data_IF_311204306032
#
_entry.id   IF_311204306032
#
_cell.length_a   1.000
_cell.length_b   1.000
_cell.length_c   1.000
_cell.angle_alpha   90.00
_cell.angle_beta   90.00
_cell.angle_gamma   90.00
#
_symmetry.space_group_name_H-M   'P 1'
#
loop_
_entity.id
_entity.type
_entity.pdbx_description
1 polymer ?
#
# COMPACT_ATOMS: atom_id res chain seq x y z
N UNK A 1 79.42 -3.47 5.76
CA UNK A 1 78.83 -4.63 5.69
C UNK A 1 77.57 -4.98 7.12
N UNK A 2 75.88 -5.06 7.04
CA UNK A 2 75.12 -4.63 7.35
C UNK A 2 74.27 -3.20 7.79
N UNK A 3 73.28 -2.46 7.59
CA UNK A 3 71.66 -3.00 7.63
C UNK A 3 70.83 -2.78 6.41
N UNK A 4 69.66 -3.23 5.90
CA UNK A 4 68.45 -2.75 5.39
C UNK A 4 67.86 -2.06 6.31
N UNK A 5 67.07 -1.19 5.85
CA UNK A 5 66.02 -1.10 6.13
C UNK A 5 64.80 -0.48 4.86
N UNK A 6 64.16 -1.10 4.73
CA UNK A 6 62.67 -1.85 3.78
C UNK A 6 61.57 -0.99 5.25
N UNK A 7 61.07 -0.03 4.74
CA UNK A 7 59.78 0.74 5.32
C UNK A 7 58.73 0.36 4.36
N UNK A 8 58.32 -0.84 4.64
CA UNK A 8 56.45 -1.44 4.68
C UNK A 8 56.02 -0.17 4.76
N UNK A 9 54.99 0.78 3.80
CA UNK A 9 53.82 1.82 4.33
C UNK A 9 52.75 0.00 3.79
N UNK A 10 52.07 -0.23 5.01
CA UNK A 10 51.06 -0.42 5.23
C UNK A 10 49.79 0.50 5.06
N UNK A 11 49.46 0.25 3.36
CA UNK A 11 47.83 1.15 3.50
C UNK A 11 47.09 0.01 3.34
N UNK A 12 46.11 0.52 4.73
CA UNK A 12 45.68 0.35 4.95
C UNK A 12 44.01 0.36 3.75
N UNK A 13 43.74 -0.47 3.80
CA UNK A 13 42.13 -0.21 2.42
C UNK A 13 41.19 -0.63 3.08
N UNK A 14 40.24 0.48 4.06
CA UNK A 14 38.97 0.72 4.45
C UNK A 14 38.45 0.12 3.30
N UNK A 15 38.09 -1.14 2.89
CA UNK A 15 37.00 -1.58 2.40
C UNK A 15 35.47 -1.27 2.56
N UNK A 16 35.21 -0.33 2.85
CA UNK A 16 33.81 0.16 2.74
C UNK A 16 32.70 -1.04 2.11
N UNK A 17 32.73 -1.91 2.47
CA UNK A 17 31.69 -2.76 1.33
C UNK A 17 30.45 -2.44 2.29
N UNK A 18 29.42 -1.79 1.39
CA UNK A 18 28.00 -1.11 1.81
C UNK A 18 27.56 -2.76 2.25
N UNK A 19 27.19 -2.44 3.39
CA UNK A 19 26.17 -3.46 3.73
C UNK A 19 25.21 -3.12 2.75
N UNK A 20 24.20 -3.99 1.97
CA UNK A 20 23.14 -3.94 1.70
C UNK A 20 22.29 -4.24 2.39
N UNK A 21 21.82 -3.11 3.10
CA UNK A 21 20.47 -3.30 4.30
C UNK A 21 19.38 -3.48 3.53
N UNK A 22 18.40 -4.60 3.23
CA UNK A 22 17.48 -4.56 2.77
C UNK A 22 16.57 -4.82 3.67
N UNK A 23 15.50 -3.43 3.78
CA UNK A 23 14.65 -2.76 4.65
C UNK A 23 13.71 -2.51 3.83
N UNK A 24 12.26 -3.22 3.48
CA UNK A 24 11.12 -3.15 2.74
C UNK A 24 10.17 -3.90 3.61
N UNK A 25 8.72 -3.29 2.85
CA UNK A 25 7.77 -2.77 4.16
C UNK A 25 6.77 -4.28 3.98
N UNK A 26 6.70 -4.80 4.85
CA UNK A 26 5.38 -5.97 5.50
C UNK A 26 4.77 -6.38 4.10
N UNK A 27 5.17 -7.49 3.66
CA UNK A 27 5.78 -8.55 2.53
C UNK A 27 6.66 -9.15 2.49
N UNK A 28 8.27 -8.97 3.41
CA UNK A 28 9.17 -9.56 3.81
C UNK A 28 9.05 -10.46 4.84
N UNK A 29 7.71 -10.83 5.53
CA UNK A 29 8.02 -11.76 6.86
C UNK A 29 7.49 -12.86 5.51
N UNK A 30 6.97 -13.45 4.40
CA UNK A 30 6.48 -14.10 3.61
C UNK A 30 7.52 -14.54 2.78
N UNK A 31 7.89 -15.79 2.33
CA UNK A 31 9.12 -16.75 1.96
C UNK A 31 8.12 -16.50 0.66
N UNK A 32 8.34 -15.97 -0.61
CA UNK A 32 7.62 -15.88 -1.94
C UNK A 32 8.13 -16.99 -2.45
N UNK A 33 9.27 -17.84 -2.46
CA UNK A 33 9.71 -18.67 -3.76
C UNK A 33 9.16 -19.72 -2.96
N UNK A 34 8.71 -19.61 -2.28
CA UNK A 34 7.55 -21.23 -1.79
C UNK A 34 6.48 -21.16 -1.37
N UNK A 35 5.85 -21.94 -1.74
CA UNK A 35 4.05 -22.40 -1.74
C UNK A 35 4.39 -23.24 -0.88
N UNK A 36 3.58 -22.99 0.56
CA UNK A 36 2.57 -24.22 1.22
C UNK A 36 1.36 -24.47 1.52
N UNK A 37 0.73 -25.87 1.42
CA UNK A 37 -0.32 -26.22 1.00
C UNK A 37 -1.10 -26.65 2.32
N UNK A 38 -2.31 -26.40 2.97
CA UNK A 38 -3.07 -26.52 4.14
C UNK A 38 -4.23 -27.00 3.90
N UNK A 39 -4.43 -28.36 4.33
CA UNK A 39 -6.02 -29.18 4.09
C UNK A 39 -6.91 -28.93 5.54
N UNK A 40 -8.00 -28.16 5.87
CA UNK A 40 -8.21 -28.58 6.72
C UNK A 40 -9.88 -27.62 7.24
N UNK A 41 -10.61 -27.68 8.27
CA UNK A 41 -11.57 -26.83 8.33
C UNK A 41 -11.61 -25.56 9.10
N UNK A 42 -11.73 -24.45 8.41
CA UNK A 42 -12.69 -22.98 8.71
C UNK A 42 -12.66 -23.00 10.28
N UNK A 43 -12.05 -22.58 10.86
CA UNK A 43 -12.47 -22.11 12.26
C UNK A 43 -12.95 -21.12 12.64
N UNK A 44 -12.19 -19.70 12.35
CA UNK A 44 -12.67 -18.39 11.62
C UNK A 44 -12.43 -17.68 10.26
N UNK A 45 -13.33 -17.02 10.25
CA UNK A 45 -13.29 -15.85 9.22
C UNK A 45 -13.52 -14.27 9.37
N UNK A 46 -12.30 -13.68 9.27
CA UNK A 46 -12.51 -12.40 9.13
C UNK A 46 -12.88 -11.69 7.51
N UNK A 47 -14.22 -11.36 7.29
CA UNK A 47 -14.18 -10.44 5.91
C UNK A 47 -14.39 -8.87 6.46
N UNK A 48 -13.15 -8.60 6.82
CA UNK A 48 -12.83 -6.99 7.11
C UNK A 48 -11.73 -6.73 6.33
N UNK A 49 -11.78 -5.05 6.17
CA UNK A 49 -10.50 -4.37 5.70
C UNK A 49 -9.42 -4.04 7.20
N UNK A 50 -8.50 -4.65 7.00
CA UNK A 50 -7.20 -4.09 6.08
C UNK A 50 -7.14 -5.50 5.47
N UNK A 51 -7.36 -6.93 5.75
CA UNK A 51 -6.86 -8.21 4.89
C UNK A 51 -7.98 -9.89 5.05
N UNK A 52 -8.58 -9.95 4.38
CA UNK A 52 -9.61 -11.21 4.72
C UNK A 52 -8.67 -12.25 5.65
N UNK A 53 -9.02 -12.86 6.76
CA UNK A 53 -8.16 -13.42 7.51
C UNK A 53 -8.95 -14.64 7.65
N UNK A 54 -8.44 -15.83 7.66
CA UNK A 54 -8.85 -17.14 8.10
C UNK A 54 -8.06 -17.45 9.70
N UNK A 55 -9.06 -18.37 10.52
CA UNK A 55 -8.07 -19.40 11.18
C UNK A 55 -8.82 -21.45 10.15
N UNK A 56 -7.89 -21.99 10.05
CA UNK A 56 -8.08 -23.12 9.85
C UNK A 56 -7.30 -24.32 10.10
N UNK A 57 -8.44 -25.38 10.99
CA UNK A 57 -7.38 -26.40 11.97
C UNK A 57 -7.59 -27.39 11.01
N UNK A 58 -5.99 -27.85 10.68
CA UNK A 58 -5.91 -29.47 10.04
C UNK A 58 -5.02 -30.47 10.86
N UNK A 59 -5.15 -31.73 10.51
CA UNK A 59 -4.73 -32.72 10.91
C UNK A 59 -3.59 -32.75 10.91
N UNK A 60 -2.60 -33.11 11.80
CA UNK A 60 -0.85 -32.97 11.54
C UNK A 60 -0.51 -34.70 11.98
N UNK A 61 0.76 -34.55 11.69
CA UNK A 61 1.28 -35.97 11.75
C UNK A 61 0.14 -36.31 13.42
N UNK A 62 0.49 -38.37 13.59
CA UNK A 62 -0.13 -39.15 14.74
C UNK A 62 -1.38 -38.19 14.93
N UNK A 63 -2.41 -37.64 14.08
CA UNK A 63 -3.53 -36.94 14.98
C UNK A 63 -3.44 -35.90 15.28
N UNK A 64 -2.63 -34.48 15.69
CA UNK A 64 -2.09 -33.77 16.25
C UNK A 64 -3.34 -32.89 15.48
N UNK A 65 -3.86 -31.67 16.33
CA UNK A 65 -4.74 -30.84 15.54
C UNK A 65 -3.68 -29.36 15.51
N UNK A 66 -4.02 -29.13 14.51
CA UNK A 66 -2.62 -27.93 13.79
C UNK A 66 -3.71 -26.83 13.80
N UNK A 67 -3.43 -25.52 14.00
CA UNK A 67 -3.80 -24.24 13.77
C UNK A 67 -3.18 -23.39 12.92
N UNK A 68 -3.65 -23.13 11.89
CA UNK A 68 -3.37 -22.06 10.82
C UNK A 68 -4.24 -20.59 10.61
N UNK A 69 -2.71 -19.87 10.80
CA UNK A 69 -3.57 -18.19 10.69
C UNK A 69 -3.60 -17.85 8.93
N UNK A 70 -4.01 -17.38 8.49
CA UNK A 70 -3.86 -17.23 7.27
C UNK A 70 -4.88 -15.33 6.74
N UNK A 71 -4.09 -15.03 5.78
CA UNK A 71 -4.01 -13.59 5.39
C UNK A 71 -4.02 -13.35 3.71
N UNK A 72 -4.77 -13.05 3.45
CA UNK A 72 -5.31 -12.92 1.95
C UNK A 72 -4.87 -11.25 1.66
N UNK A 73 -5.22 -10.84 0.42
CA UNK A 73 -5.65 -9.20 0.01
C UNK A 73 -6.68 -8.86 0.83
N UNK A 74 -6.65 -7.33 0.45
CA UNK A 74 -7.79 -6.35 1.24
C UNK A 74 -9.74 -6.89 0.58
N UNK A 75 -9.91 -7.18 1.43
CA UNK A 75 -11.58 -7.08 1.26
C UNK A 75 -12.13 -5.92 0.16
N UNK A 76 -11.35 -4.70 0.46
CA UNK A 76 -11.73 -3.41 -0.96
C UNK A 76 -11.46 -4.18 -1.75
N UNK A 77 -10.01 -4.37 -2.24
CA UNK A 77 -9.69 -5.48 -3.41
C UNK A 77 -10.28 -6.53 -4.05
N UNK A 78 -11.04 -7.61 -3.15
CA UNK A 78 -11.83 -8.69 -3.27
C UNK A 78 -13.03 -8.27 -3.76
N UNK A 79 -13.66 -7.17 -3.61
CA UNK A 79 -14.92 -6.65 -3.90
C UNK A 79 -14.66 -6.45 -5.68
N UNK A 80 -13.58 -5.84 -5.66
CA UNK A 80 -13.41 -5.90 -7.44
C UNK A 80 -13.19 -7.06 -8.05
N UNK A 81 -12.86 -8.01 -7.64
CA UNK A 81 -12.81 -9.10 -8.47
C UNK A 81 -14.19 -9.67 -7.80
N UNK A 82 -15.15 -9.92 -7.37
CA UNK A 82 -15.91 -10.55 -7.03
C UNK A 82 -16.37 -11.61 -6.49
N UNK A 83 -15.39 -11.64 -5.30
CA UNK A 83 -15.74 -12.18 -3.97
C UNK A 83 -16.12 -11.13 -2.56
N UNK A 84 -17.49 -11.53 -2.49
CA UNK A 84 -18.20 -10.75 -1.43
C UNK A 84 -18.14 -11.30 -0.10
N UNK A 85 -17.66 -12.52 0.48
CA UNK A 85 -17.32 -13.12 1.80
C UNK A 85 -18.12 -14.33 1.91
N UNK A 86 -19.36 -14.22 1.51
CA UNK A 86 -20.44 -15.35 1.17
C UNK A 86 -19.62 -16.66 0.43
N UNK A 87 -19.14 -16.58 -0.05
CA UNK A 87 -18.30 -17.92 -0.71
C UNK A 87 -17.31 -18.98 0.36
N UNK A 88 -17.07 -18.61 1.40
CA UNK A 88 -16.60 -19.35 2.47
C UNK A 88 -17.46 -19.02 3.93
N UNK A 89 -17.12 -20.59 4.81
CA UNK A 89 -17.88 -20.16 6.18
C UNK A 89 -17.00 -21.35 7.11
N UNK A 90 -17.35 -20.67 8.14
CA UNK A 90 -16.75 -21.54 9.82
C UNK A 90 -17.57 -22.90 9.30
N UNK A 91 -16.65 -24.05 9.51
CA UNK A 91 -16.53 -25.35 9.28
C UNK A 91 -17.04 -26.05 7.88
N UNK A 92 -16.49 -25.03 6.88
CA UNK A 92 -15.87 -25.49 5.62
C UNK A 92 -14.63 -26.11 5.32
N UNK A 93 -14.24 -27.48 4.93
CA UNK A 93 -13.47 -27.97 4.07
C UNK A 93 -12.72 -26.94 2.92
N UNK A 94 -11.81 -27.10 3.52
CA UNK A 94 -11.03 -26.27 2.68
C UNK A 94 -9.45 -26.54 2.16
N UNK A 95 -9.06 -26.59 1.11
CA UNK A 95 -7.43 -26.67 0.74
C UNK A 95 -6.85 -25.09 0.67
N UNK A 96 -5.92 -24.77 1.40
CA UNK A 96 -5.07 -23.36 1.12
C UNK A 96 -3.87 -23.78 0.73
N UNK A 97 -3.59 -22.57 -0.45
CA UNK A 97 -2.11 -22.37 -0.64
C UNK A 97 -1.63 -20.71 -0.54
N UNK A 98 -0.09 -20.44 0.15
CA UNK A 98 0.04 -19.52 0.66
C UNK A 98 1.82 -19.60 0.48
N UNK A 99 2.28 -18.46 0.93
CA UNK A 99 3.62 -18.17 1.10
C UNK A 99 3.60 -18.00 2.52
N UNK A 100 4.37 -19.00 3.45
CA UNK A 100 4.64 -19.31 4.40
C UNK A 100 5.59 -18.07 5.03
N UNK A 101 5.34 -17.74 6.06
CA UNK A 101 6.22 -16.90 7.47
C UNK A 101 7.36 -17.26 7.44
N UNK A 102 8.21 -15.79 7.43
CA UNK A 102 9.75 -16.40 8.20
C UNK A 102 9.48 -15.92 9.27
N UNK A 103 8.80 -15.47 10.13
CA UNK A 103 8.81 -14.85 11.10
C UNK A 103 7.68 -15.49 12.82
N UNK A 104 7.12 -15.87 11.65
CA UNK A 104 6.08 -16.74 12.56
C UNK A 104 5.55 -17.88 12.24
N UNK A 105 5.00 -19.00 13.44
CA UNK A 105 4.74 -20.17 12.97
C UNK A 105 3.26 -20.25 12.58
N UNK A 106 3.23 -21.42 11.51
CA UNK A 106 1.89 -21.68 10.97
C UNK A 106 1.40 -20.35 10.60
N UNK A 107 1.60 -19.30 9.81
CA UNK A 107 1.24 -18.18 9.43
C UNK A 107 1.72 -18.50 7.93
N UNK A 108 0.18 -17.96 6.92
CA UNK A 108 0.24 -17.66 5.36
C UNK A 108 -0.24 -16.75 4.87
N UNK A 109 0.36 -16.39 4.06
CA UNK A 109 -0.07 -15.16 3.23
C UNK A 109 -0.81 -16.11 1.93
N UNK A 110 -2.09 -16.15 2.33
CA UNK A 110 -2.99 -17.21 1.44
C UNK A 110 -2.99 -16.48 0.08
N UNK A 111 -3.06 -17.04 -0.99
CA UNK A 111 -3.42 -16.70 -2.26
C UNK A 111 -4.39 -17.55 -2.79
N UNK A 112 -4.49 -18.91 -2.64
CA UNK A 112 -5.65 -19.82 -3.27
C UNK A 112 -6.73 -20.48 -1.90
N UNK A 113 -7.74 -20.67 -2.34
CA UNK A 113 -8.61 -21.55 -1.67
C UNK A 113 -9.44 -22.41 -2.21
N UNK A 114 -9.33 -23.38 -1.85
CA UNK A 114 -10.25 -24.24 -3.01
C UNK A 114 -11.56 -24.84 -1.66
N UNK A 115 -12.72 -24.53 -2.12
CA UNK A 115 -13.91 -24.95 -1.56
C UNK A 115 -14.35 -26.49 -2.08
N UNK A 116 -14.73 -27.41 -0.79
CA UNK A 116 -15.00 -28.59 -1.46
C UNK A 116 -16.16 -28.91 -2.84
N UNK A 117 -17.07 -27.69 -2.86
CA UNK A 117 -17.82 -27.77 -4.41
C UNK A 117 -16.66 -27.56 -5.62
N UNK A 118 -15.32 -27.97 -5.33
CA UNK A 118 -14.31 -27.62 -6.36
C UNK A 118 -14.04 -25.70 -7.03
N UNK A 119 -14.79 -24.87 -6.65
CA UNK A 119 -14.66 -23.58 -6.85
C UNK A 119 -13.30 -23.09 -6.49
N UNK A 120 -12.42 -22.26 -6.83
CA UNK A 120 -11.43 -21.48 -6.34
C UNK A 120 -11.00 -20.52 -6.13
N UNK A 121 -11.16 -20.12 -4.78
CA UNK A 121 -11.12 -18.81 -4.73
C UNK A 121 -9.70 -18.08 -4.54
N UNK A 122 -9.22 -17.05 -5.54
CA UNK A 122 -8.15 -16.75 -5.95
C UNK A 122 -8.09 -15.07 -4.79
N UNK A 123 -7.54 -15.12 -3.77
CA UNK A 123 -7.39 -14.26 -2.69
C UNK A 123 -6.21 -13.51 -2.28
N UNK A 124 -4.94 -14.02 -2.81
CA UNK A 124 -4.26 -13.17 -2.82
C UNK A 124 -3.49 -12.54 -3.85
N UNK A 125 -2.12 -12.13 -4.20
CA UNK A 125 -1.08 -11.96 -4.84
C UNK A 125 -0.87 -12.88 -6.21
N UNK A 126 -0.71 -13.99 -6.12
CA UNK A 126 -0.80 -15.35 -6.98
C UNK A 126 -2.16 -15.50 -7.55
N UNK A 127 -2.85 -14.95 -8.72
CA UNK A 127 -3.73 -14.75 -9.11
C UNK A 127 -4.58 -15.93 -10.48
N UNK A 128 -3.51 -16.70 -10.75
CA UNK A 128 -3.24 -17.61 -11.47
C UNK A 128 -4.11 -19.05 -11.05
N UNK A 129 -5.23 -19.56 -11.51
CA UNK A 129 -5.82 -20.64 -10.76
C UNK A 129 -4.38 -21.58 -10.63
N UNK A 130 -4.45 -22.64 -9.61
CA UNK A 130 -3.89 -23.51 -8.99
C UNK A 130 -4.95 -24.90 -9.36
N UNK A 131 -5.98 -24.70 -9.26
CA UNK A 131 -6.05 -26.49 -8.79
C UNK A 131 -7.93 -26.65 -9.78
N UNK A 132 -8.62 -25.66 -9.95
CA UNK A 132 -9.55 -25.38 -10.84
C UNK A 132 -9.55 -24.59 -12.08
N UNK A 133 -10.71 -25.11 -12.69
CA UNK A 133 -11.15 -23.87 -14.04
C UNK A 133 -12.22 -23.30 -13.80
N UNK A 134 -13.01 -23.58 -12.57
CA UNK A 134 -14.27 -22.78 -11.32
C UNK A 134 -13.87 -21.90 -10.73
N UNK A 135 -13.61 -20.31 -11.48
CA UNK A 135 -12.55 -19.62 -10.58
C UNK A 135 -13.98 -18.37 -10.13
N UNK A 136 -13.54 -17.90 -8.50
CA UNK A 136 -13.93 -16.74 -8.25
C UNK A 136 -12.41 -15.88 -7.96
N UNK A 137 -12.65 -14.40 -7.86
CA UNK A 137 -11.51 -13.61 -7.77
C UNK A 137 -10.14 -13.52 -8.72
N UNK A 138 -10.45 -13.51 -10.13
CA UNK A 138 -9.64 -13.26 -11.16
C UNK A 138 -9.94 -12.06 -11.55
N UNK A 139 -9.11 -11.48 -12.03
CA UNK A 139 -8.80 -10.05 -12.57
C UNK A 139 -9.27 -9.71 -13.67
N UNK A 140 -10.56 -9.17 -13.75
CA UNK A 140 -11.62 -9.29 -14.99
C UNK A 140 -11.55 -7.94 -15.77
N UNK A 141 -10.93 -6.23 -15.34
CA UNK A 141 -10.90 -5.37 -15.66
C UNK A 141 -10.09 -5.36 -16.92
N UNK A 142 -11.15 -5.39 -18.10
CA UNK A 142 -10.63 -4.89 -19.54
C UNK A 142 -11.49 -4.10 -19.78
N UNK A 143 -10.73 -2.73 -20.67
CA UNK A 143 -10.94 -1.80 -20.62
C UNK A 143 -12.12 -1.65 -21.66
N UNK A 144 -13.14 -1.30 -21.23
CA UNK A 144 -14.26 -1.47 -21.92
C UNK A 144 -14.35 0.14 -23.56
N UNK A 145 -13.21 -0.19 -24.27
CA UNK A 145 -13.60 0.82 -25.27
C UNK A 145 -14.31 2.21 -25.70
N UNK A 146 -15.84 0.83 -25.95
CA UNK A 146 -16.91 2.05 -26.15
C UNK A 146 -17.56 3.04 -24.64
N UNK A 147 -17.26 2.36 -23.23
CA UNK A 147 -17.43 3.00 -22.36
C UNK A 147 -16.30 4.26 -22.33
N UNK A 148 -15.19 4.00 -22.93
CA UNK A 148 -14.08 4.78 -22.27
C UNK A 148 -14.35 5.64 -23.74
N UNK A 149 -14.47 5.61 -24.73
CA UNK A 149 -15.25 6.36 -26.02
C UNK A 149 -16.28 7.76 -26.11
N UNK A 150 -17.38 6.80 -25.07
CA UNK A 150 -18.94 7.16 -24.72
C UNK A 150 -18.43 8.16 -23.31
N UNK A 151 -17.65 8.19 -23.11
CA UNK A 151 -17.20 9.07 -21.67
C UNK A 151 -17.55 10.55 -22.20
N UNK A 152 -18.26 11.15 -21.41
CA UNK A 152 -18.26 12.77 -21.18
C UNK A 152 -18.20 13.85 -20.40
N UNK A 153 -16.96 14.96 -19.85
CA UNK A 153 -16.96 15.25 -19.03
C UNK A 153 -16.40 15.12 -17.68
N UNK A 154 -15.60 15.30 -16.59
CA UNK A 154 -15.56 16.37 -15.93
C UNK A 154 -14.40 17.26 -15.92
N UNK A 155 -13.53 17.10 -16.10
CA UNK A 155 -12.06 17.76 -15.95
C UNK A 155 -11.47 16.43 -14.92
N UNK A 156 -11.14 16.59 -13.91
CA UNK A 156 -10.69 15.60 -13.00
C UNK A 156 -11.54 15.08 -11.68
N UNK A 157 -12.69 15.73 -12.04
CA UNK A 157 -14.02 14.91 -11.09
C UNK A 157 -14.93 13.62 -11.33
N UNK A 158 -14.06 12.42 -11.01
CA UNK A 158 -14.13 11.26 -11.66
C UNK A 158 -13.79 10.45 -10.50
N UNK A 159 -14.19 9.26 -10.11
CA UNK A 159 -13.59 7.76 -9.44
C UNK A 159 -12.60 7.42 -10.38
N UNK A 160 -11.27 7.51 -9.75
CA UNK A 160 -10.07 7.76 -10.33
C UNK A 160 -9.39 6.25 -9.50
N UNK A 161 -8.92 5.13 -10.38
CA UNK A 161 -8.40 4.01 -9.96
C UNK A 161 -6.88 4.43 -10.26
N UNK A 162 -6.05 3.06 -9.56
CA UNK A 162 -4.01 2.74 -10.31
C UNK A 162 -3.97 2.35 -11.64
N UNK A 163 -3.57 3.09 -12.61
CA UNK A 163 -3.66 3.34 -13.37
C UNK A 163 -2.37 1.78 -14.03
N UNK A 164 -1.23 1.95 -13.28
CA UNK A 164 -0.67 0.62 -13.27
C UNK A 164 -0.90 1.12 -11.76
N UNK A 165 -0.24 -0.88 -11.07
CA UNK A 165 0.51 -1.24 -10.25
C UNK A 165 1.32 0.23 -9.81
N UNK A 166 0.85 1.45 -8.90
CA UNK A 166 1.58 2.74 -8.37
C UNK A 166 2.07 2.47 -7.17
N UNK A 167 2.76 1.00 -6.55
CA UNK A 167 2.88 0.98 -5.94
C UNK A 167 4.34 1.43 -5.23
N UNK A 168 5.03 3.09 -5.56
CA UNK A 168 5.73 4.15 -5.44
C UNK A 168 6.21 4.32 -4.12
N UNK A 169 5.00 4.21 -2.89
CA UNK A 169 5.45 4.44 -1.45
C UNK A 169 5.35 2.92 -0.87
N UNK A 170 5.40 1.60 -1.78
CA UNK A 170 5.13 0.27 -1.16
C UNK A 170 6.58 0.01 -2.07
N UNK A 171 7.23 -1.14 -0.66
CA UNK A 171 8.76 -1.90 -1.73
C UNK A 171 8.22 -3.05 -2.63
N UNK A 172 7.25 -3.03 -3.61
CA UNK A 172 6.62 -4.13 -4.49
C UNK A 172 7.41 -4.15 -5.72
N UNK A 173 7.84 -2.47 -6.21
CA UNK A 173 8.40 -2.45 -7.95
C UNK A 173 9.64 -1.99 -7.69
N UNK A 174 10.53 -2.14 -6.70
CA UNK A 174 11.84 -2.07 -6.84
C UNK A 174 12.56 -1.07 -5.68
N UNK A 175 14.22 -0.60 -5.47
CA UNK A 175 13.90 0.21 -4.47
C UNK A 175 13.84 1.73 -5.49
N UNK A 176 13.56 2.40 -3.94
CA UNK A 176 12.91 3.84 -3.53
C UNK A 176 13.59 4.49 -4.58
N UNK A 177 12.67 5.64 -5.36
CA UNK A 177 13.96 5.89 -6.60
C UNK A 177 13.84 7.55 -6.09
N UNK A 178 14.30 7.81 -4.79
CA UNK A 178 14.91 8.91 -4.18
C UNK A 178 15.91 8.39 -3.28
N UNK A 179 16.68 9.30 -3.13
CA UNK A 179 17.92 9.33 -2.40
C UNK A 179 17.41 10.15 -0.69
N UNK A 180 17.69 9.90 0.72
CA UNK A 180 17.95 9.80 1.73
C UNK A 180 19.05 10.15 2.30
N UNK A 181 19.24 11.27 3.02
CA UNK A 181 20.03 11.48 3.81
C UNK A 181 20.79 10.24 4.76
N UNK A 182 22.41 10.42 5.39
CA UNK A 182 22.92 9.02 6.43
C UNK A 182 22.06 9.01 7.80
N UNK A 183 21.40 10.01 8.13
CA UNK A 183 20.37 9.68 9.32
C UNK A 183 19.26 9.64 8.97
N UNK A 184 18.71 9.63 7.97
CA UNK A 184 17.11 9.00 7.46
C UNK A 184 17.19 8.20 7.43
N UNK A 185 18.38 7.28 6.34
CA UNK A 185 18.94 5.85 6.12
C UNK A 185 19.20 5.25 7.24
N UNK A 186 19.75 5.73 8.77
CA UNK A 186 20.28 4.68 9.57
C UNK A 186 19.25 4.62 10.47
N UNK A 187 17.95 5.96 10.28
CA UNK A 187 16.59 5.40 10.69
C UNK A 187 15.68 4.51 10.31
N UNK A 188 15.72 4.70 8.63
CA UNK A 188 14.67 3.66 8.27
C UNK A 188 15.64 2.30 8.36
N UNK A 189 16.37 2.21 8.03
CA UNK A 189 17.19 1.05 8.66
C UNK A 189 16.97 0.13 9.61
N UNK A 190 16.08 0.82 11.10
CA UNK A 190 15.83 0.10 12.00
C UNK A 190 14.28 0.01 12.58
N UNK A 191 13.93 0.74 11.26
CA UNK A 191 12.27 0.32 10.83
C UNK A 191 11.56 -0.87 11.30
N UNK A 192 11.30 -1.62 12.06
CA UNK A 192 10.34 -3.31 11.99
C UNK A 192 9.04 -2.60 11.37
N UNK A 193 8.38 -3.58 10.16
CA UNK A 193 7.46 -3.22 9.64
C UNK A 193 6.06 -3.88 10.29
N UNK A 194 6.41 -4.64 11.31
CA UNK A 194 5.06 -5.52 12.50
C UNK A 194 5.09 -4.42 13.37
N UNK A 195 6.38 -4.04 14.11
CA UNK A 195 6.52 -3.30 15.62
C UNK A 195 6.20 -1.83 15.49
N UNK A 196 6.37 -1.05 14.02
CA UNK A 196 6.84 0.42 13.96
C UNK A 196 5.85 0.75 12.94
N UNK A 197 4.73 0.25 12.05
CA UNK A 197 3.94 0.31 11.01
C UNK A 197 2.47 0.88 11.55
N UNK A 198 2.15 2.10 11.63
CA UNK A 198 0.99 2.46 12.09
C UNK A 198 -0.20 2.63 11.18
N UNK A 199 0.21 1.64 9.76
CA UNK A 199 -0.96 1.35 8.80
C UNK A 199 -1.77 -0.40 9.75
N UNK A 200 -0.39 -1.11 10.05
CA UNK A 200 -1.57 -2.55 10.53
C UNK A 200 -1.99 -2.68 11.76
N UNK A 201 -2.24 -1.24 12.31
CA UNK A 201 -2.95 -0.78 13.38
C UNK A 201 -4.15 0.08 13.11
N UNK A 202 -4.62 -0.44 12.00
CA UNK A 202 -5.74 0.68 11.23
C UNK A 202 -5.38 2.20 11.12
N UNK A 203 -4.26 3.04 11.48
CA UNK A 203 -3.87 4.46 11.35
C UNK A 203 -3.40 4.16 9.87
N UNK A 204 -4.35 5.39 9.29
CA UNK A 204 -4.69 6.10 8.00
C UNK A 204 -3.32 6.42 7.95
N UNK A 205 -2.77 6.37 7.30
CA UNK A 205 -1.18 7.40 5.93
C UNK A 205 -1.38 8.63 5.67
N UNK A 206 -0.94 9.62 6.54
CA UNK A 206 -0.83 11.20 6.05
C UNK A 206 0.17 11.31 4.68
N UNK A 207 -0.22 12.63 4.57
CA UNK A 207 0.56 13.29 3.14
C UNK A 207 1.80 13.17 3.38
N UNK A 208 2.75 12.53 2.11
CA UNK A 208 2.70 12.60 1.09
C UNK A 208 2.13 10.84 1.02
N UNK A 209 2.36 10.19 1.65
CA UNK A 209 2.25 8.56 1.86
C UNK A 209 0.54 8.25 1.42
N UNK A 210 -0.17 8.53 1.76
CA UNK A 210 -1.45 8.53 1.28
C UNK A 210 -2.03 8.23 -0.18
N UNK A 211 -0.90 9.56 -0.66
CA UNK A 211 -1.17 8.90 -2.28
C UNK A 211 -0.61 7.92 -2.94
N UNK A 212 -0.04 7.25 -2.15
CA UNK A 212 0.51 5.97 -3.16
C UNK A 212 -0.42 4.75 -2.29
N UNK A 213 -2.11 5.13 -1.98
CA UNK A 213 -3.11 4.11 -2.20
C UNK A 213 -3.57 3.47 -3.05
N UNK A 214 -3.57 1.94 -3.06
CA UNK A 214 -3.93 1.36 -4.02
C UNK A 214 -5.31 1.14 -4.39
N UNK A 215 -6.42 2.04 -3.52
CA UNK A 215 -7.63 1.83 -4.07
C UNK A 215 -8.00 3.30 -4.57
N UNK A 216 -9.83 2.87 -5.13
CA UNK A 216 -10.48 4.18 -5.84
C UNK A 216 -10.05 5.59 -4.96
N UNK A 217 -9.99 6.65 -5.40
CA UNK A 217 -9.67 8.05 -5.39
C UNK A 217 -10.91 8.54 -5.79
N UNK A 218 -11.42 9.64 -5.04
CA UNK A 218 -12.83 10.72 -5.72
C UNK A 218 -12.29 11.84 -5.35
N UNK A 219 -12.48 13.11 -7.09
CA UNK A 219 -12.49 14.45 -6.67
C UNK A 219 -13.98 14.71 -6.48
N UNK A 220 -14.18 15.66 -5.08
CA UNK A 220 -15.61 16.15 -5.28
C UNK A 220 -15.41 17.02 -4.86
N UNK A 221 -16.47 18.09 -5.44
CA UNK A 221 -16.53 19.98 -5.46
C UNK A 221 -17.60 19.72 -4.18
N UNK A 222 -16.83 20.54 -3.34
CA UNK A 222 -17.34 21.41 -2.28
C UNK A 222 -17.71 22.43 -1.72
N UNK A 223 -18.95 23.17 -2.52
CA UNK A 223 -18.88 24.48 -2.24
C UNK A 223 -17.90 25.10 -3.21
N UNK A 224 -17.01 25.86 -2.44
CA UNK A 224 -15.54 26.47 -3.42
C UNK A 224 -14.60 25.61 -3.13
N UNK A 225 -14.95 24.49 -2.50
CA UNK A 225 -13.36 24.03 -1.97
C UNK A 225 -13.74 22.27 -2.81
N UNK A 226 -12.68 21.76 -2.56
CA UNK A 226 -12.71 19.96 -3.38
C UNK A 226 -11.75 19.37 -2.27
N UNK A 227 -12.90 18.23 -2.01
CA UNK A 227 -12.55 17.08 -1.15
C UNK A 227 -11.89 16.35 -2.25
N UNK A 228 -10.64 15.52 -2.20
CA UNK A 228 -10.41 13.99 -2.33
C UNK A 228 -10.63 13.10 -1.11
N UNK A 229 -11.62 11.97 -1.82
CA UNK A 229 -11.62 11.04 -0.99
C UNK A 229 -11.15 9.81 -1.33
N UNK A 230 -10.84 8.87 -0.84
CA UNK A 230 -10.24 7.65 -0.80
C UNK A 230 -10.68 6.60 -0.37
N UNK A 231 -11.14 5.66 -0.77
CA UNK A 231 -11.31 3.97 -0.32
C UNK A 231 -10.45 3.93 1.17
N UNK A 232 -9.37 4.23 0.91
CA UNK A 232 -8.63 3.35 2.08
C UNK A 232 -8.67 4.34 2.83
N UNK A 233 -8.78 3.71 4.23
CA UNK A 233 -9.20 3.79 5.58
C UNK A 233 -10.00 5.02 5.51
N UNK A 234 -10.82 5.15 4.69
CA UNK A 234 -12.18 6.13 4.23
C UNK A 234 -11.71 7.45 4.33
N UNK A 235 -10.19 7.99 4.00
CA UNK A 235 -9.54 9.23 4.32
C UNK A 235 -10.81 10.45 3.65
N UNK A 236 -10.88 11.58 3.77
CA UNK A 236 -11.18 12.65 3.29
C UNK A 236 -9.92 13.64 3.72
N UNK A 237 -9.20 13.90 2.20
CA UNK A 237 -8.52 15.15 2.55
C UNK A 237 -8.79 16.21 1.77
N UNK A 238 -8.88 17.57 2.46
CA UNK A 238 -9.98 18.73 1.56
C UNK A 238 -8.45 19.82 1.30
N UNK A 239 -9.14 19.83 0.03
CA UNK A 239 -8.47 21.48 -0.91
C UNK A 239 -9.22 22.94 -0.74
N UNK A 240 -8.09 23.73 -0.20
CA UNK A 240 -9.00 24.92 -0.48
C UNK A 240 -8.87 25.52 -1.68
N UNK A 241 -9.67 25.52 -2.43
CA UNK A 241 -9.59 26.19 -3.61
C UNK A 241 -10.09 27.67 -4.15
N UNK A 242 -9.07 28.58 -4.44
CA UNK A 242 -9.21 30.15 -4.70
C UNK A 242 -9.36 31.03 -3.33
N UNK A 243 -8.94 30.52 -2.08
CA UNK A 243 -8.49 31.40 -1.02
C UNK A 243 -7.19 31.58 -0.88
N UNK A 244 -7.20 32.70 -0.22
CA UNK A 244 -5.80 33.53 -0.12
C UNK A 244 -4.82 32.56 0.79
N UNK A 245 -3.43 32.44 0.03
CA UNK A 245 -2.50 31.25 0.72
C UNK A 245 -2.54 31.83 2.49
N UNK A 246 -2.35 31.29 3.34
CA UNK A 246 -2.51 31.23 4.43
C UNK A 246 -1.37 31.74 5.12
N UNK A 247 -1.04 32.70 6.59
CA UNK A 247 0.04 32.50 6.70
C UNK A 247 0.31 31.54 7.79
N UNK A 248 1.08 30.46 7.00
CA UNK A 248 2.14 29.22 7.72
C UNK A 248 2.08 28.98 9.63
N UNK A 249 2.56 30.41 9.88
CA UNK A 249 2.51 30.47 11.31
C UNK A 249 1.40 29.92 12.08
N UNK A 250 0.64 30.64 11.52
CA UNK A 250 -0.94 30.26 12.14
C UNK A 250 -1.67 28.69 11.59
N UNK A 251 -1.18 28.27 10.83
CA UNK A 251 -1.51 26.80 11.02
C UNK A 251 -0.96 25.80 11.55
N UNK A 252 -1.97 24.91 11.85
CA UNK A 252 -1.70 23.88 13.18
C UNK A 252 -1.37 22.72 12.25
N UNK A 253 -0.87 21.95 12.44
CA UNK A 253 -0.42 20.74 11.64
C UNK A 253 -1.65 19.67 12.13
N UNK A 254 -1.53 19.20 10.88
CA UNK A 254 -3.22 18.12 10.87
C UNK A 254 -2.38 16.74 9.97
N UNK A 255 -2.99 15.45 10.58
CA UNK A 255 -2.53 14.43 10.08
C UNK A 255 -2.18 14.77 8.30
N UNK A 256 -3.29 15.20 7.25
CA UNK A 256 -3.20 15.22 5.77
C UNK A 256 -2.37 16.94 5.99
N UNK A 257 -2.04 17.50 6.29
CA UNK A 257 -1.35 18.70 6.57
C UNK A 257 -2.43 19.69 6.16
N UNK A 258 -2.77 21.21 5.86
CA UNK A 258 -3.06 22.27 5.18
C UNK A 258 -3.03 22.65 3.24
N UNK A 259 -4.11 21.90 2.34
CA UNK A 259 -3.82 22.04 1.15
C UNK A 259 -4.17 23.66 0.60
N UNK A 260 -4.14 23.80 -0.11
CA UNK A 260 -4.24 25.31 -0.76
C UNK A 260 -4.32 24.85 -2.88
N UNK A 261 -5.69 24.80 -3.44
CA UNK A 261 -5.48 24.69 -4.73
C UNK A 261 -5.59 25.91 -5.31
N UNK A 262 -5.35 26.03 -6.52
CA UNK A 262 -5.65 26.68 -7.76
C UNK A 262 -5.47 26.38 -9.31
N UNK A 263 -6.66 26.64 -10.10
CA UNK A 263 -6.30 26.52 -11.89
C UNK A 263 -5.01 26.62 -12.66
N UNK A 264 -4.28 26.11 -13.17
CA UNK A 264 -3.68 26.84 -14.68
C UNK A 264 -3.71 25.71 -15.70
N UNK A 265 -5.33 26.81 -16.20
CA UNK A 265 -5.72 25.86 -17.29
C UNK A 265 -6.61 24.72 -16.92
N UNK A 266 -6.26 23.57 -17.46
CA UNK A 266 -6.91 22.49 -17.17
C UNK A 266 -6.27 21.43 -15.67
N UNK A 267 -5.03 22.34 -15.08
CA UNK A 267 -4.29 21.19 -14.24
C UNK A 267 -5.14 22.39 -12.75
N UNK A 268 -5.25 20.93 -12.04
CA UNK A 268 -5.52 21.35 -10.56
C UNK A 268 -4.05 21.70 -9.64
N UNK A 269 -3.61 22.64 -9.81
CA UNK A 269 -2.12 22.39 -8.44
C UNK A 269 -2.80 23.03 -7.32
N UNK A 270 -2.25 21.87 -6.55
CA UNK A 270 -1.76 21.81 -4.88
C UNK A 270 -0.75 21.99 -4.26
N UNK A 271 -0.49 23.32 -3.35
CA UNK A 271 0.11 23.09 -2.41
C UNK A 271 -0.05 22.82 -0.87
N UNK A 272 0.78 21.63 -0.47
CA UNK A 272 0.60 21.25 1.14
C UNK A 272 1.55 21.34 1.73
N UNK A 273 1.31 21.99 3.05
CA UNK A 273 2.05 22.18 4.12
C UNK A 273 1.71 21.79 5.48
N UNK A 274 2.40 21.64 6.70
CA UNK A 274 2.06 21.81 8.35
C UNK A 274 1.59 19.73 8.48
N UNK A 275 2.27 19.30 7.52
CA UNK A 275 1.52 17.85 7.88
C UNK A 275 2.47 17.45 9.18
N UNK A 276 1.56 16.72 10.18
CA UNK A 276 2.12 16.08 11.20
C UNK A 276 1.91 14.63 10.99
N UNK A 277 1.97 14.02 9.91
CA UNK A 277 2.50 12.74 9.52
C UNK A 277 3.85 12.63 9.47
N UNK A 278 4.64 11.74 10.31
CA UNK A 278 5.84 11.67 10.49
C UNK A 278 6.82 11.10 9.56
N UNK A 279 6.00 10.41 8.70
CA UNK A 279 6.49 9.29 7.51
C UNK A 279 6.53 9.93 6.30
N UNK A 280 7.52 10.21 5.36
CA UNK A 280 7.52 10.90 4.27
C UNK A 280 6.91 9.71 2.88
N UNK A 281 6.77 8.45 3.31
CA UNK A 281 6.63 7.22 2.52
C UNK A 281 5.49 6.30 3.69
N UNK A 282 5.32 5.16 3.32
CA UNK A 282 4.49 4.01 4.09
C UNK A 282 5.87 3.18 4.28
N UNK A 283 6.65 3.66 3.89
CA UNK A 283 8.31 2.78 4.53
C UNK A 283 9.31 2.98 5.84
N UNK A 284 8.52 3.91 6.55
CA UNK A 284 9.32 4.45 7.84
C UNK A 284 10.53 5.64 7.63
N UNK A 285 10.81 5.75 6.22
CA UNK A 285 11.02 7.04 6.31
C UNK A 285 10.56 8.73 6.42
N UNK A 286 10.92 8.82 7.43
CA UNK A 286 10.40 10.11 8.32
C UNK A 286 10.20 11.30 7.52
N UNK A 287 9.44 12.51 8.15
CA UNK A 287 9.66 13.43 7.86
C UNK A 287 9.50 14.37 8.55
N UNK A 288 9.76 15.46 8.60
CA UNK A 288 9.31 16.82 9.87
C UNK A 288 7.72 17.49 8.84
N UNK A 289 7.74 18.19 10.11
CA UNK A 289 5.93 19.51 9.89
C UNK A 289 6.30 20.53 8.66
N UNK A 290 7.53 20.57 8.34
CA UNK A 290 8.15 21.46 7.81
C UNK A 290 8.57 20.89 6.08
N UNK A 291 7.78 19.99 5.78
CA UNK A 291 7.84 19.44 4.44
C UNK A 291 6.63 19.91 3.55
N UNK A 292 6.97 20.53 2.05
CA UNK A 292 6.66 20.71 1.45
C UNK A 292 5.91 20.31 0.38
N UNK A 293 4.31 19.91 -0.20
CA UNK A 293 4.28 19.32 -1.03
C UNK A 293 3.45 19.83 -2.22
N UNK A 294 4.01 19.67 -3.47
CA UNK A 294 3.40 19.95 -4.40
C UNK A 294 2.91 19.37 -5.32
N UNK A 295 1.84 19.31 -5.49
CA UNK A 295 0.85 18.08 -6.60
C UNK A 295 0.33 18.98 -7.92
N UNK A 296 0.22 18.42 -8.90
CA UNK A 296 -0.25 18.76 -10.04
C UNK A 296 -1.13 17.71 -10.79
N UNK A 297 -2.40 17.70 -10.82
CA UNK A 297 -3.84 16.80 -11.51
C UNK A 297 -3.96 17.39 -12.49
N UNK A 298 -3.95 16.27 -13.70
CA UNK A 298 -4.51 16.98 -15.12
C UNK A 298 -5.46 15.70 -15.25
N UNK A 299 -6.77 16.24 -16.11
CA UNK A 299 -7.46 15.47 -17.02
C UNK A 299 -6.85 15.24 -18.71
N UNK A 300 -6.29 13.96 -18.84
CA UNK A 300 -5.82 13.61 -19.95
C UNK A 300 -6.78 12.77 -20.59
N UNK A 301 -6.61 12.32 -21.96
CA UNK A 301 -6.79 11.39 -22.67
C UNK A 301 -8.48 11.22 -22.99
N UNK A 302 -8.78 12.87 -23.32
CA UNK A 302 -10.26 12.77 -23.11
C UNK A 302 -11.06 12.51 -21.49
N UNK A 303 -10.49 12.44 -20.29
CA UNK A 303 -10.83 12.13 -19.52
C UNK A 303 -11.04 10.81 -18.88
N UNK A 304 -10.08 9.68 -19.01
CA UNK A 304 -9.54 8.58 -19.20
C UNK A 304 -8.34 8.30 -18.32
N UNK A 305 -7.65 9.74 -18.15
CA UNK A 305 -6.08 9.38 -17.46
C UNK A 305 -6.40 10.79 -16.68
N UNK A 306 -5.89 10.38 -15.59
CA UNK A 306 -5.44 11.73 -14.77
C UNK A 306 -3.57 11.68 -14.34
N UNK A 307 -3.30 12.86 -15.36
CA UNK A 307 -1.95 13.08 -14.96
C UNK A 307 -1.94 13.36 -13.57
N UNK A 308 -0.70 12.96 -12.53
CA UNK A 308 0.02 13.09 -11.70
C UNK A 308 1.08 13.35 -11.18
N UNK A 309 1.49 14.75 -11.38
CA UNK A 309 3.04 15.08 -10.46
C UNK A 309 2.94 15.25 -8.95
N UNK A 310 3.72 14.67 -8.14
CA UNK A 310 3.87 14.75 -7.04
C UNK A 310 5.22 15.15 -6.94
N UNK A 311 6.11 16.64 -6.28
CA UNK A 311 6.96 17.19 -5.78
C UNK A 311 7.00 16.75 -4.17
N UNK A 312 8.17 16.47 -3.48
CA UNK A 312 8.01 17.06 -1.83
C UNK A 312 9.80 17.22 -1.78
N UNK A 313 9.53 18.28 -1.22
CA UNK A 313 10.74 19.21 -0.65
C UNK A 313 10.74 18.78 1.03
N UNK A 314 11.45 17.91 1.31
CA UNK A 314 11.58 17.69 2.86
C UNK A 314 13.57 17.56 3.14
N UNK A 315 14.29 18.27 3.28
CA UNK A 315 15.79 18.68 3.24
C UNK A 315 16.12 17.44 4.77
N UNK A 316 15.25 17.98 5.71
CA UNK A 316 15.58 16.89 6.88
C UNK A 316 15.81 15.39 7.02
N UNK A 317 15.23 14.72 5.38
CA UNK A 317 15.04 14.01 5.04
C UNK A 317 15.82 12.96 3.84
N UNK A 318 15.32 14.29 2.82
CA UNK A 318 15.46 13.98 1.38
C UNK A 318 16.88 14.72 1.22
N UNK A 319 17.97 14.17 -0.02
CA UNK A 319 19.03 14.83 -0.34
C UNK A 319 18.28 15.87 -1.39
N UNK A 320 17.98 15.40 -2.21
CA UNK A 320 16.72 16.37 -2.84
C UNK A 320 15.53 16.76 -3.05
N UNK A 321 14.64 17.19 -3.62
CA UNK A 321 13.14 17.07 -3.97
C UNK A 321 13.05 15.66 -4.56
N UNK A 322 11.86 15.46 -3.87
CA UNK A 322 11.16 14.04 -4.31
C UNK A 322 10.63 14.51 -5.77
N UNK A 323 10.44 13.54 -6.48
CA UNK A 323 9.41 14.11 -7.71
C UNK A 323 8.65 12.52 -8.29
N UNK A 324 7.32 12.16 -8.37
CA UNK A 324 6.90 11.15 -8.32
C UNK A 324 6.21 11.61 -9.67
N UNK A 325 6.17 11.39 -11.18
CA UNK A 325 5.57 11.39 -12.20
C UNK A 325 4.61 9.69 -12.36
N UNK A 326 3.27 9.89 -12.01
CA UNK A 326 2.66 8.84 -11.91
C UNK A 326 0.95 9.31 -12.77
N UNK A 327 0.17 8.25 -12.78
CA UNK A 327 -0.90 8.38 -13.64
C UNK A 327 -2.06 7.18 -13.10
N UNK A 328 -3.33 7.78 -12.29
CA UNK A 328 -4.61 6.82 -12.64
C UNK A 328 -5.20 7.51 -14.24
N UNK A 329 -6.28 5.80 -13.82
CA UNK A 329 -7.29 5.58 -14.86
C UNK A 329 -8.29 5.44 -13.98
N UNK A 330 -9.39 6.13 -15.14
CA UNK A 330 -10.90 5.89 -14.60
C UNK A 330 -11.13 4.88 -15.27
N UNK A 331 -12.40 4.16 -14.39
CA UNK A 331 -12.71 2.41 -14.69
C UNK A 331 -14.33 3.04 -14.62
N UNK A 332 -14.67 2.34 -16.06
CA UNK A 332 -16.24 2.88 -15.82
C UNK A 332 -16.68 1.98 -14.92
N UNK A 333 -17.93 2.60 -14.12
CA UNK A 333 -18.60 2.19 -13.29
C UNK A 333 -18.01 1.48 -11.44
N UNK A 334 -16.64 1.82 -11.43
CA UNK A 334 -15.92 2.22 -10.23
C UNK A 334 -16.41 2.73 -9.11
N UNK A 335 -16.24 2.56 -7.82
CA UNK A 335 -16.90 3.60 -7.06
C UNK A 335 -16.08 3.28 -5.76
N UNK A 336 -16.18 4.80 -4.63
CA UNK A 336 -15.32 4.91 -3.99
C UNK A 336 -16.29 3.63 -3.23
N UNK A 337 -15.80 2.58 -2.79
CA UNK A 337 -16.71 2.08 -1.26
C UNK A 337 -16.33 2.30 0.03
N UNK A 338 -16.87 1.51 0.96
CA UNK A 338 -16.10 1.57 2.55
C UNK A 338 -15.07 0.89 2.99
N UNK A 339 -13.91 1.20 3.65
CA UNK A 339 -13.21 0.35 3.75
C UNK A 339 -13.32 0.05 5.46
N UNK A 340 -13.63 0.89 6.29
CA UNK A 340 -14.27 0.11 7.70
C UNK A 340 -12.96 -0.40 8.08
N UNK A 341 -11.33 -0.25 8.16
CA UNK A 341 -10.12 -1.09 8.77
C UNK A 341 -10.91 -1.13 10.31
N UNK A 342 -10.85 -2.18 10.86
CA UNK A 342 -10.72 -3.08 12.17
C UNK A 342 -10.13 -4.39 12.32
N UNK A 343 -9.32 -4.26 13.44
CA UNK A 343 -8.38 -5.07 13.81
C UNK A 343 -9.27 -6.38 14.34
N UNK A 344 -9.08 -7.13 14.58
CA UNK A 344 -9.91 -8.62 14.94
C UNK A 344 -8.85 -9.40 16.57
N UNK A 345 -9.49 -8.94 17.29
CA UNK A 345 -8.79 -9.73 18.40
C UNK A 345 -7.63 -10.95 18.33
N UNK A 346 -8.05 -11.85 17.49
CA UNK A 346 -8.01 -12.90 17.77
C UNK A 346 -7.06 -13.25 16.47
N UNK A 347 -6.39 -12.42 15.54
CA UNK A 347 -5.42 -12.02 15.01
C UNK A 347 -4.53 -11.00 14.90
N UNK A 348 -4.57 -10.27 15.45
CA UNK A 348 -3.84 -9.24 16.32
C UNK A 348 -2.49 -9.86 16.57
N UNK A 349 -1.15 -8.73 16.19
CA UNK A 349 -0.16 -9.28 16.11
C UNK A 349 0.63 -9.81 17.54
N UNK A 350 -0.53 -9.12 18.38
CA UNK A 350 -0.29 -9.33 19.94
C UNK A 350 -0.53 -11.44 20.44
N UNK A 351 -1.40 -11.61 19.56
CA UNK A 351 -1.82 -13.16 19.93
C UNK A 351 -1.22 -14.08 19.07
N UNK A 352 -0.10 -13.80 18.22
CA UNK A 352 0.59 -14.93 17.50
C UNK A 352 2.23 -14.68 17.63
N UNK A 353 2.28 -13.53 18.70
CA UNK A 353 3.57 -13.29 18.97
C UNK A 353 4.40 -13.68 20.17
#
# INVERSE_FOLDING_TARGET
MILKFSSLLIAGVFACLPLLVDAHHSMSEFDRSVLVEVEGVISRVSWKNPHVLLEVTSTGEAGTLLTWNLEGSAVSAQRRYGLTGDEMSVGDMVRVAGSPSTRRDQYLQMHHVLLANGTELLVGRIREPRWSNTVIGAESWVADAAKIAAARGNGIFRVWSQGTRAWYFADLLGPPNYKVNESAAAMAAKWDDIADNPLIECVAPGMPALMGNPYPMEFVQVGEDIELRFEEFDVVRKIHVGGEFPDLANVEPSHHGYSVGHWEGETLVVDTFRVSWPYFDRVGVLQTENVMINERFTAEDNGNRLGYVLTVDEPAALVEPFVWDAYFVWKPGEEVGRYECTLEEWASTESTL
#
